data_IF_149611368140
#
_entry.id   IF_149611368140
#
_cell.length_a   1.000
_cell.length_b   1.000
_cell.length_c   1.000
_cell.angle_alpha   90.00
_cell.angle_beta   90.00
_cell.angle_gamma   90.00
#
_symmetry.space_group_name_H-M   'P 1'
#
loop_
_entity.id
_entity.type
_entity.pdbx_description
1 polymer ?
#
# COMPACT_ATOMS: atom_id res chain seq x y z
N UNK A 1 3.20 11.12 -47.80
CA UNK A 1 3.72 12.28 -46.69
C UNK A 1 4.02 11.66 -45.34
N UNK A 2 5.69 11.16 -44.95
CA UNK A 2 6.31 10.79 -44.02
C UNK A 2 5.27 11.37 -42.69
N UNK A 3 4.85 10.54 -42.09
CA UNK A 3 4.39 10.54 -40.80
C UNK A 3 5.89 11.42 -39.56
N UNK A 4 5.97 12.57 -40.01
CA UNK A 4 7.29 12.77 -38.58
C UNK A 4 6.97 12.18 -37.16
N UNK A 5 7.30 11.65 -37.17
CA UNK A 5 7.58 11.09 -35.49
C UNK A 5 7.50 11.69 -34.49
N UNK A 6 6.79 12.20 -33.84
CA UNK A 6 6.78 12.94 -32.55
C UNK A 6 8.05 13.13 -31.96
N UNK A 7 9.22 13.60 -31.44
CA UNK A 7 10.17 13.99 -31.08
C UNK A 7 10.04 13.41 -29.52
N UNK A 8 9.52 12.08 -29.04
CA UNK A 8 9.80 11.93 -27.77
C UNK A 8 10.75 12.54 -26.79
N UNK A 9 10.01 13.42 -25.89
CA UNK A 9 11.08 13.61 -24.70
C UNK A 9 12.07 13.10 -24.21
N UNK A 10 13.17 13.20 -23.43
CA UNK A 10 13.90 12.14 -22.37
C UNK A 10 13.49 12.95 -20.95
N UNK A 11 14.13 11.74 -20.63
CA UNK A 11 13.92 11.58 -19.28
C UNK A 11 15.14 12.61 -18.40
N UNK A 12 14.75 12.98 -17.62
CA UNK A 12 15.37 14.05 -16.75
C UNK A 12 15.92 12.80 -15.44
N UNK A 13 16.66 12.11 -15.14
CA UNK A 13 16.48 11.91 -13.54
C UNK A 13 16.72 12.71 -12.48
N UNK A 14 17.51 13.84 -12.28
CA UNK A 14 17.53 14.61 -11.44
C UNK A 14 16.19 15.24 -10.55
N UNK A 15 15.02 15.24 -11.61
CA UNK A 15 13.78 15.83 -11.57
C UNK A 15 12.62 15.19 -11.81
N UNK A 16 13.03 13.94 -12.75
CA UNK A 16 12.08 12.83 -12.72
C UNK A 16 11.37 13.31 -14.15
N UNK A 17 11.38 14.18 -14.47
CA UNK A 17 10.55 15.00 -15.83
C UNK A 17 11.18 14.54 -17.00
N UNK A 18 9.49 13.98 -17.96
CA UNK A 18 10.35 14.07 -19.54
C UNK A 18 9.92 15.42 -20.18
N UNK A 19 11.09 15.61 -20.37
CA UNK A 19 10.71 17.28 -21.28
C UNK A 19 11.99 16.74 -22.77
N UNK A 20 11.55 18.04 -23.21
CA UNK A 20 11.56 18.12 -24.96
C UNK A 20 12.80 18.23 -25.02
N UNK A 21 13.30 17.73 -26.49
CA UNK A 21 15.09 17.42 -26.34
C UNK A 21 15.85 18.84 -26.24
N UNK A 22 15.11 20.09 -26.67
CA UNK A 22 15.88 21.53 -26.06
C UNK A 22 16.19 21.99 -24.86
N UNK A 23 15.36 21.60 -24.33
CA UNK A 23 15.70 21.22 -22.75
C UNK A 23 17.16 20.38 -21.91
N UNK A 24 17.57 19.82 -23.26
CA UNK A 24 19.03 18.85 -22.60
C UNK A 24 20.16 19.67 -23.51
N UNK A 25 21.14 19.97 -22.92
CA UNK A 25 22.38 20.43 -23.67
C UNK A 25 22.92 19.32 -24.08
N UNK A 26 23.99 19.32 -24.77
CA UNK A 26 24.77 18.37 -25.73
C UNK A 26 25.54 17.54 -24.60
N UNK A 27 26.07 17.76 -23.48
CA UNK A 27 26.61 16.97 -22.62
C UNK A 27 25.65 16.72 -21.35
N UNK A 28 24.76 17.12 -21.47
CA UNK A 28 23.34 16.68 -20.77
C UNK A 28 22.28 15.87 -21.01
N UNK A 29 21.93 15.69 -22.16
CA UNK A 29 21.54 14.58 -23.33
C UNK A 29 22.41 13.13 -22.79
N UNK A 30 23.45 13.01 -22.73
CA UNK A 30 24.22 11.90 -22.46
C UNK A 30 24.03 11.38 -21.05
N UNK A 31 23.70 12.02 -20.24
CA UNK A 31 23.62 12.16 -18.78
C UNK A 31 22.20 11.85 -18.74
N UNK A 32 21.27 12.45 -19.19
CA UNK A 32 19.66 12.47 -18.79
C UNK A 32 19.64 13.41 -17.79
N UNK A 33 20.46 14.45 -17.92
CA UNK A 33 20.30 15.45 -16.95
C UNK A 33 19.77 17.01 -17.79
N UNK A 34 18.98 17.60 -17.19
CA UNK A 34 18.10 18.69 -17.93
C UNK A 34 19.09 19.81 -17.81
N UNK A 35 19.40 20.94 -18.66
CA UNK A 35 20.12 22.39 -18.78
C UNK A 35 19.43 22.87 -17.55
N UNK A 36 17.90 23.20 -16.47
CA UNK A 36 17.87 23.29 -15.28
C UNK A 36 18.75 22.85 -13.96
N UNK A 37 18.73 20.99 -14.34
CA UNK A 37 18.89 20.70 -13.42
C UNK A 37 20.83 20.65 -13.54
N UNK A 38 21.37 21.11 -14.16
CA UNK A 38 22.58 21.10 -14.88
C UNK A 38 23.18 22.45 -14.31
N UNK A 39 22.89 23.22 -13.58
CA UNK A 39 22.88 24.47 -12.81
C UNK A 39 23.16 24.42 -11.46
N UNK A 40 22.92 23.31 -11.16
CA UNK A 40 22.77 23.12 -9.85
C UNK A 40 24.44 22.58 -9.49
N UNK A 41 25.09 22.72 -10.52
CA UNK A 41 26.28 22.42 -10.12
C UNK A 41 26.78 20.56 -9.38
N UNK A 42 28.34 20.06 -9.90
CA UNK A 42 28.88 19.14 -9.97
C UNK A 42 28.51 18.38 -8.34
N UNK A 43 28.92 19.04 -7.04
CA UNK A 43 28.44 18.86 -6.19
C UNK A 43 26.95 18.25 -5.51
N UNK A 44 26.06 19.53 -5.91
CA UNK A 44 24.40 19.01 -5.53
C UNK A 44 24.03 17.71 -6.25
N UNK A 45 24.51 17.42 -7.53
CA UNK A 45 24.39 16.43 -8.49
C UNK A 45 24.84 15.62 -7.78
N UNK A 46 26.06 15.59 -7.19
CA UNK A 46 26.84 14.03 -6.70
C UNK A 46 25.55 13.76 -5.45
N UNK A 47 25.28 14.43 -4.72
CA UNK A 47 24.49 14.28 -3.62
C UNK A 47 23.15 13.62 -3.69
N UNK A 48 22.90 14.26 -5.30
CA UNK A 48 21.62 13.51 -5.91
C UNK A 48 21.53 12.37 -5.72
N UNK A 49 22.92 12.11 -6.87
CA UNK A 49 23.15 10.54 -7.28
C UNK A 49 23.31 9.68 -6.34
N UNK A 50 23.94 10.31 -4.87
CA UNK A 50 24.09 9.05 -4.00
C UNK A 50 22.68 8.53 -3.46
N UNK A 51 21.90 9.63 -3.24
CA UNK A 51 20.64 9.69 -2.64
C UNK A 51 19.82 8.81 -3.63
N UNK A 52 19.51 8.82 -4.92
CA UNK A 52 18.69 8.09 -5.70
C UNK A 52 19.67 6.41 -5.74
N UNK A 53 21.05 6.36 -5.73
CA UNK A 53 21.32 5.21 -5.52
C UNK A 53 21.38 4.59 -4.02
N UNK A 54 20.76 5.26 -3.49
CA UNK A 54 20.34 4.85 -1.90
C UNK A 54 19.02 4.04 -1.84
N UNK A 55 18.00 4.91 -2.58
CA UNK A 55 16.70 4.41 -3.27
C UNK A 55 16.84 2.95 -3.43
N UNK A 56 17.30 2.47 -4.64
CA UNK A 56 17.61 1.52 -5.58
C UNK A 56 18.29 0.74 -4.44
N UNK A 57 18.52 0.66 -3.59
CA UNK A 57 18.68 -0.25 -2.85
C UNK A 57 17.45 -0.72 -1.47
N UNK A 58 16.58 -0.03 -2.19
CA UNK A 58 15.37 0.16 -0.88
C UNK A 58 14.76 -1.15 -1.92
N UNK A 59 13.76 -2.57 -1.33
CA UNK A 59 12.71 -2.31 -1.30
C UNK A 59 11.58 -2.24 -0.70
N UNK A 60 10.38 -1.33 -1.77
CA UNK A 60 9.07 -1.13 -0.89
C UNK A 60 9.54 0.43 -0.58
N UNK A 61 10.71 1.08 -1.26
CA UNK A 61 10.75 2.66 -0.38
C UNK A 61 11.44 2.63 1.33
N UNK A 62 11.71 1.35 1.93
CA UNK A 62 12.03 1.18 3.31
C UNK A 62 12.71 0.70 4.30
N UNK A 63 12.19 -1.04 3.23
CA UNK A 63 13.32 -2.12 3.67
C UNK A 63 14.38 -2.25 2.68
N UNK A 64 15.42 -2.65 3.98
CA UNK A 64 16.91 -2.67 3.34
C UNK A 64 17.21 -3.89 3.20
N UNK A 65 17.18 -5.03 2.12
CA UNK A 65 17.46 -6.29 2.13
C UNK A 65 18.94 -6.84 2.79
N UNK A 66 18.77 -8.12 3.18
CA UNK A 66 19.70 -8.55 4.08
C UNK A 66 20.74 -8.13 3.24
N UNK A 67 21.05 -9.04 2.02
CA UNK A 67 22.44 -8.78 0.99
C UNK A 67 22.38 -7.22 0.71
N UNK A 68 21.91 -6.71 0.86
CA UNK A 68 22.42 -5.52 0.68
C UNK A 68 22.94 -4.31 1.65
N UNK A 69 23.16 -4.80 2.55
CA UNK A 69 23.14 -4.15 3.83
C UNK A 69 24.89 -3.54 3.94
N UNK A 70 25.76 -4.60 3.58
CA UNK A 70 27.35 -4.19 3.20
C UNK A 70 27.47 -2.88 2.57
N UNK A 71 26.81 -3.46 1.52
CA UNK A 71 26.74 -1.95 0.25
C UNK A 71 25.71 -0.42 0.69
N UNK A 72 24.53 -1.18 1.67
CA UNK A 72 24.11 0.18 2.74
C UNK A 72 24.93 1.00 3.32
N UNK A 73 25.75 0.07 4.30
CA UNK A 73 26.47 0.32 5.20
C UNK A 73 27.96 1.78 4.62
N UNK A 74 28.39 1.15 3.74
CA UNK A 74 29.01 2.71 2.79
C UNK A 74 28.01 4.17 2.85
N UNK A 75 27.21 3.62 2.78
CA UNK A 75 26.37 5.48 2.76
C UNK A 75 26.50 5.92 4.02
N UNK A 76 26.63 5.06 5.21
CA UNK A 76 26.45 5.53 6.86
C UNK A 76 28.33 5.83 6.75
N UNK A 77 29.09 5.58 6.29
CA UNK A 77 30.50 6.31 6.06
C UNK A 77 30.39 6.92 5.13
N UNK A 78 29.94 7.30 4.70
CA UNK A 78 29.98 8.50 3.62
C UNK A 78 30.99 9.78 3.98
N UNK A 79 31.76 10.19 2.86
CA UNK A 79 32.15 11.45 3.30
C UNK A 79 31.37 12.35 3.36
N UNK A 80 30.45 12.38 2.58
CA UNK A 80 29.60 13.72 2.15
C UNK A 80 28.51 13.92 3.28
N UNK A 81 28.33 14.53 4.45
CA UNK A 81 27.60 14.72 5.77
C UNK A 81 25.96 14.97 5.26
N UNK A 82 25.48 15.17 3.98
CA UNK A 82 23.97 15.27 3.61
C UNK A 82 23.63 13.88 3.77
N UNK A 83 24.35 13.21 2.51
CA UNK A 83 24.25 11.55 1.93
C UNK A 83 24.20 10.81 2.98
N UNK A 84 24.67 10.74 4.25
CA UNK A 84 25.28 10.15 5.79
C UNK A 84 24.32 10.22 6.27
N UNK A 85 23.58 11.53 6.69
CA UNK A 85 22.39 11.69 7.52
C UNK A 85 21.52 11.50 6.73
N UNK A 86 20.75 11.48 5.66
CA UNK A 86 19.87 10.81 5.13
C UNK A 86 19.84 9.22 4.81
N UNK A 87 20.68 8.44 4.82
CA UNK A 87 20.85 7.26 5.16
C UNK A 87 20.65 6.77 6.68
N UNK A 88 21.22 7.65 7.55
CA UNK A 88 20.76 7.15 8.84
C UNK A 88 19.58 7.37 9.43
N UNK A 89 18.77 8.95 8.76
CA UNK A 89 17.51 8.95 9.00
C UNK A 89 16.24 7.57 7.72
N UNK A 90 16.88 7.14 6.75
CA UNK A 90 15.95 5.98 6.17
C UNK A 90 16.58 4.91 6.99
N UNK A 91 17.67 4.81 7.95
CA UNK A 91 17.72 3.37 8.57
C UNK A 91 17.24 3.59 10.12
N UNK A 92 16.81 4.42 10.59
CA UNK A 92 16.00 5.21 11.81
C UNK A 92 14.34 4.69 11.29
N UNK A 93 14.23 4.99 10.22
CA UNK A 93 12.62 4.87 9.72
C UNK A 93 12.72 3.55 9.49
N UNK A 94 13.66 2.36 8.97
CA UNK A 94 13.43 1.05 8.67
C UNK A 94 13.59 0.12 10.07
N UNK A 95 13.90 0.72 11.13
CA UNK A 95 13.93 0.32 12.30
C UNK A 95 12.68 0.28 13.02
N UNK A 96 12.25 1.51 12.65
CA UNK A 96 10.82 1.60 13.36
C UNK A 96 9.74 1.21 12.86
N UNK A 97 9.67 1.23 11.17
CA UNK A 97 8.87 0.14 10.96
C UNK A 97 9.01 -1.17 10.95
N UNK A 98 10.18 -1.94 11.13
CA UNK A 98 10.49 -3.06 11.40
C UNK A 98 9.46 -3.38 13.37
N UNK A 99 9.78 -2.49 13.95
CA UNK A 99 9.44 -2.56 15.30
C UNK A 99 7.74 -2.36 15.25
N UNK A 100 7.40 -1.55 14.69
CA UNK A 100 5.79 -1.19 14.49
C UNK A 100 5.20 -2.44 14.04
N UNK A 101 5.99 -3.31 12.80
CA UNK A 101 5.10 -4.75 11.68
C UNK A 101 5.06 -5.90 13.43
N UNK A 102 6.47 -5.71 14.43
CA UNK A 102 6.66 -7.09 15.00
C UNK A 102 5.62 -6.49 16.48
N UNK A 103 5.36 -5.18 16.65
CA UNK A 103 4.03 -5.01 17.72
C UNK A 103 2.67 -5.13 17.37
N UNK A 104 2.83 -5.27 15.87
CA UNK A 104 1.06 -5.07 15.54
C UNK A 104 0.53 -6.66 15.52
N UNK A 105 1.81 -7.09 15.35
CA UNK A 105 1.86 -9.25 15.08
C UNK A 105 1.44 -9.15 16.07
N UNK A 106 2.36 -8.77 17.50
CA UNK A 106 2.11 -9.27 18.99
C UNK A 106 0.66 -8.99 19.09
N UNK A 107 0.01 -7.70 18.89
CA UNK A 107 -1.41 -7.12 19.25
C UNK A 107 -2.56 -8.55 18.66
N UNK A 108 -2.28 -8.39 17.51
CA UNK A 108 -2.72 -9.45 16.82
C UNK A 108 -3.33 -11.08 17.45
N UNK A 109 -1.64 -11.17 17.22
CA UNK A 109 -2.21 -12.40 17.89
C UNK A 109 -2.62 -12.72 19.74
N UNK A 110 -2.13 -11.87 20.34
CA UNK A 110 -3.08 -11.47 21.58
C UNK A 110 -4.36 -11.46 21.40
N UNK A 111 -5.12 -10.72 20.56
CA UNK A 111 -6.56 -10.58 19.79
C UNK A 111 -6.86 -11.77 19.76
N UNK A 112 -6.64 -12.96 19.06
CA UNK A 112 -7.02 -14.23 18.83
C UNK A 112 -6.70 -14.85 19.63
N UNK A 113 -5.74 -15.07 20.45
CA UNK A 113 -5.68 -15.67 21.84
C UNK A 113 -7.16 -15.14 22.42
N UNK A 114 -7.26 -14.22 22.68
CA UNK A 114 -8.37 -13.52 23.54
C UNK A 114 -9.86 -13.87 22.89
N UNK A 115 -10.27 -13.66 21.80
CA UNK A 115 -11.10 -14.15 21.05
C UNK A 115 -11.20 -15.60 20.96
N UNK A 116 -9.87 -16.37 21.38
CA UNK A 116 -10.06 -17.77 21.24
C UNK A 116 -10.73 -18.28 23.03
N UNK A 117 -10.35 -18.03 23.80
CA UNK A 117 -10.90 -17.83 24.75
C UNK A 117 -12.21 -17.21 25.43
N UNK A 118 -12.67 -16.34 24.54
CA UNK A 118 -14.09 -15.98 24.40
C UNK A 118 -14.92 -16.80 24.08
N UNK A 119 -14.53 -17.46 22.54
CA UNK A 119 -15.31 -18.42 22.28
C UNK A 119 -15.43 -19.50 22.92
N UNK A 120 -14.24 -20.24 23.29
CA UNK A 120 -14.48 -21.34 24.35
C UNK A 120 -15.10 -21.04 25.55
N UNK A 121 -14.82 -20.09 26.37
CA UNK A 121 -16.14 -19.82 27.71
C UNK A 121 -17.44 -19.52 27.13
N UNK A 122 -17.75 -18.61 25.84
CA UNK A 122 -19.23 -18.81 25.33
C UNK A 122 -19.52 -20.19 25.21
N UNK A 123 -19.43 -20.93 24.80
CA UNK A 123 -19.32 -22.67 23.88
C UNK A 123 -19.71 -23.16 25.44
N UNK A 124 -18.82 -23.17 26.62
CA UNK A 124 -18.98 -23.31 27.70
C UNK A 124 -20.69 -23.20 28.56
N UNK A 125 -20.58 -21.92 28.74
CA UNK A 125 -21.96 -21.21 28.89
C UNK A 125 -23.34 -21.77 28.33
N UNK A 126 -23.15 -21.60 26.98
CA UNK A 126 -24.32 -22.38 26.32
C UNK A 126 -24.81 -23.62 26.17
N UNK A 127 -23.75 -24.35 26.65
CA UNK A 127 -23.87 -25.93 27.33
C UNK A 127 -23.83 -26.65 26.25
N UNK A 128 -23.33 -27.65 25.97
CA UNK A 128 -23.41 -28.25 24.50
C UNK A 128 -25.29 -29.22 24.67
N UNK A 129 -25.62 -28.66 24.26
CA UNK A 129 -27.24 -29.11 23.15
C UNK A 129 -26.65 -28.90 22.50
N UNK A 130 -25.89 -29.01 20.76
CA UNK A 130 -26.29 -28.47 19.95
C UNK A 130 -27.69 -29.35 19.64
N UNK A 131 -28.67 -28.24 19.04
CA UNK A 131 -30.06 -28.41 18.53
C UNK A 131 -30.04 -29.66 17.50
N UNK A 132 -30.85 -30.71 17.77
CA UNK A 132 -30.46 -32.09 17.26
C UNK A 132 -30.70 -31.78 15.94
N UNK A 133 -29.94 -31.90 14.86
CA UNK A 133 -29.95 -31.94 13.73
C UNK A 133 -30.36 -33.42 12.95
N UNK A 134 -31.31 -34.41 13.88
CA UNK A 134 -31.83 -35.18 13.87
C UNK A 134 -33.18 -35.43 14.32
N UNK A 135 -33.85 -34.12 14.69
CA UNK A 135 -35.08 -34.36 14.71
C UNK A 135 -35.99 -32.82 14.04
N UNK A 136 -35.70 -33.13 12.40
CA UNK A 136 -36.64 -32.23 11.47
C UNK A 136 -38.09 -32.54 12.50
N UNK A 137 -38.41 -31.89 13.09
CA UNK A 137 -40.20 -31.95 12.97
C UNK A 137 -40.58 -31.18 12.38
N UNK A 138 -41.30 -32.75 11.83
CA UNK A 138 -42.01 -32.10 10.04
C UNK A 138 -42.88 -30.57 10.49
N UNK A 139 -41.92 -29.70 9.17
CA UNK A 139 -42.55 -28.23 9.87
C UNK A 139 -44.38 -28.72 8.96
N UNK A 140 -45.06 -27.71 10.13
CA UNK A 140 -46.87 -27.70 9.87
C UNK A 140 -47.41 -27.49 7.96
N UNK A 141 -46.36 -27.24 7.42
CA UNK A 141 -47.02 -27.69 5.86
C UNK A 141 -46.77 -29.17 5.49
N UNK A 142 -47.73 -29.58 5.62
CA UNK A 142 -48.47 -30.93 5.09
C UNK A 142 -48.16 -31.07 3.77
N UNK A 143 -47.94 -32.47 3.29
CA UNK A 143 -47.98 -32.99 1.49
C UNK A 143 -48.08 -31.51 0.74
N UNK A 144 -46.46 -31.29 0.30
CA UNK A 144 -46.38 -30.33 -0.58
C UNK A 144 -45.30 -31.50 -1.39
N UNK A 145 -46.19 -32.50 -2.30
CA UNK A 145 -45.94 -33.28 -3.36
C UNK A 145 -45.45 -32.34 -4.37
N UNK A 146 -44.73 -31.98 -4.91
CA UNK A 146 -44.64 -31.51 -5.85
C UNK A 146 -43.05 -30.69 -6.58
N UNK A 147 -42.67 -31.75 -7.76
CA UNK A 147 -41.38 -31.01 -7.94
C UNK A 147 -41.24 -29.83 -9.04
N UNK A 148 -42.02 -29.01 -8.70
CA UNK A 148 -42.04 -27.74 -9.44
C UNK A 148 -41.73 -26.43 -8.70
N UNK A 149 -40.83 -26.22 -8.47
CA UNK A 149 -40.38 -25.12 -7.59
C UNK A 149 -38.71 -23.97 -7.65
N UNK A 150 -38.19 -24.55 -8.55
CA UNK A 150 -37.09 -23.53 -9.07
C UNK A 150 -36.89 -22.88 -10.51
N UNK A 151 -38.55 -22.32 -10.80
CA UNK A 151 -38.48 -21.44 -11.71
C UNK A 151 -38.32 -19.97 -11.42
N UNK A 152 -36.68 -19.89 -11.15
CA UNK A 152 -36.73 -18.31 -11.11
C UNK A 152 -37.28 -17.42 -12.15
N UNK A 153 -38.39 -16.45 -12.22
CA UNK A 153 -38.92 -15.74 -12.73
C UNK A 153 -37.21 -14.94 -13.97
N UNK A 154 -37.27 -15.35 -15.05
CA UNK A 154 -36.41 -14.48 -15.94
C UNK A 154 -36.52 -13.03 -15.71
N UNK A 155 -37.18 -12.40 -15.40
CA UNK A 155 -37.10 -10.86 -14.81
C UNK A 155 -36.96 -9.99 -14.13
N UNK A 156 -35.72 -10.68 -13.31
CA UNK A 156 -34.96 -9.78 -12.36
C UNK A 156 -33.86 -9.53 -13.13
N UNK A 157 -34.69 -8.33 -14.25
CA UNK A 157 -33.33 -7.25 -14.47
C UNK A 157 -33.10 -6.21 -13.37
N UNK A 158 -31.49 -6.07 -13.10
CA UNK A 158 -30.60 -5.88 -12.78
C UNK A 158 -30.63 -4.35 -12.56
N UNK A 159 -31.29 -3.77 -13.28
CA UNK A 159 -31.24 -2.36 -13.91
C UNK A 159 -31.95 -1.40 -12.76
N UNK A 160 -33.12 -2.33 -11.89
CA UNK A 160 -33.36 -1.35 -10.81
C UNK A 160 -33.10 -1.27 -9.64
N UNK A 161 -31.60 -1.86 -9.57
CA UNK A 161 -31.56 -1.42 -8.02
C UNK A 161 -30.84 0.07 -7.96
N UNK A 162 -31.44 0.50 -6.38
CA UNK A 162 -31.47 2.15 -6.18
C UNK A 162 -29.73 2.32 -6.09
N UNK A 163 -29.60 3.77 -6.46
CA UNK A 163 -28.43 4.22 -6.61
C UNK A 163 -27.61 4.15 -5.38
N UNK A 164 -26.63 3.66 -4.94
CA UNK A 164 -25.91 3.97 -3.78
C UNK A 164 -26.03 5.50 -2.96
N UNK A 165 -26.15 6.14 -1.68
CA UNK A 165 -26.47 7.47 -1.50
C UNK A 165 -25.23 7.90 -1.58
N UNK A 166 -24.99 9.27 -1.56
CA UNK A 166 -24.10 10.17 -1.67
C UNK A 166 -23.26 10.36 -0.94
N UNK A 167 -21.77 9.74 -1.14
CA UNK A 167 -20.66 9.39 0.19
C UNK A 167 -20.68 10.53 1.10
N UNK A 168 -21.29 11.97 0.60
CA UNK A 168 -21.10 12.65 1.74
C UNK A 168 -22.20 13.04 3.38
N UNK A 169 -22.80 11.59 2.81
CA UNK A 169 -23.71 11.77 4.24
C UNK A 169 -23.44 10.47 5.26
N UNK A 170 -22.77 10.01 5.03
CA UNK A 170 -22.40 8.06 5.51
C UNK A 170 -21.32 8.21 6.33
N UNK A 171 -20.95 9.46 6.78
CA UNK A 171 -19.35 9.86 8.18
C UNK A 171 -19.80 10.83 9.00
N UNK A 172 -20.26 10.32 10.07
CA UNK A 172 -20.45 11.94 11.29
C UNK A 172 -18.38 11.74 11.38
N UNK A 173 -18.38 13.29 11.24
CA UNK A 173 -17.02 13.87 10.73
C UNK A 173 -16.81 14.38 12.18
N UNK A 174 -15.72 13.75 13.21
CA UNK A 174 -15.33 13.90 14.16
C UNK A 174 -15.58 15.41 14.72
N UNK A 175 -15.73 15.91 15.84
CA UNK A 175 -15.44 16.90 16.48
C UNK A 175 -13.86 17.40 16.56
N UNK A 176 -13.33 18.44 16.28
CA UNK A 176 -11.95 19.03 16.12
C UNK A 176 -11.98 19.17 17.67
N UNK A 177 -11.34 18.34 18.60
CA UNK A 177 -10.87 19.01 19.88
C UNK A 177 -9.80 20.14 19.51
N UNK A 178 -10.60 21.64 20.18
CA UNK A 178 -9.80 22.81 20.17
C UNK A 178 -8.70 22.31 21.49
N UNK A 179 -7.25 22.60 21.32
CA UNK A 179 -6.53 22.78 22.50
C UNK A 179 -6.36 24.76 22.78
N UNK A 180 -6.89 24.31 24.25
CA UNK A 180 -6.27 25.24 25.44
C UNK A 180 -5.44 25.09 25.97
#
# INVERSE_FOLDING_TARGET
MGRKRKRRGHFCWCCEQVLANERFSGGGHARHVCRGCAKLGAAELGVRQEIRNIHRLLRHHTIIPRKLRPQFARYLAHPNERVRRYAEELAARSDQERDLLRRLREEEEAALEAYERLLFATERAIGEDPPPWGECADPPWGDCAGDDAWDLPEDTSWEQAPDPPDAAEAWPVAPAERSS
#
